data_IF_625835780426
#
_entry.id   IF_625835780426
#
_cell.length_a   1.000
_cell.length_b   1.000
_cell.length_c   1.000
_cell.angle_alpha   90.00
_cell.angle_beta   90.00
_cell.angle_gamma   90.00
#
_symmetry.space_group_name_H-M   'P 1'
#
loop_
_entity.id
_entity.type
_entity.pdbx_description
1 polymer ?
#
# COMPACT_ATOMS: atom_id res chain seq x y z
N UNK A 1 0.97 40.85 -24.86
CA UNK A 1 2.47 40.01 -25.18
C UNK A 1 2.23 38.69 -24.25
N UNK A 2 2.45 37.75 -24.88
CA UNK A 2 2.04 36.32 -23.95
C UNK A 2 3.31 35.99 -23.33
N UNK A 3 3.47 36.00 -21.71
CA UNK A 3 4.28 35.69 -20.81
C UNK A 3 4.48 33.80 -20.78
N UNK A 4 6.11 34.35 -21.67
CA UNK A 4 6.15 32.62 -21.76
C UNK A 4 6.60 31.80 -20.26
N UNK A 5 5.76 30.90 -20.44
CA UNK A 5 5.54 30.16 -18.70
C UNK A 5 7.29 29.73 -18.85
N UNK A 6 7.75 29.23 -17.82
CA UNK A 6 8.86 28.87 -17.84
C UNK A 6 8.66 27.30 -17.83
N UNK A 7 10.34 26.42 -17.61
CA UNK A 7 10.06 25.17 -18.59
C UNK A 7 9.09 24.26 -17.23
N UNK A 8 8.28 23.55 -17.95
CA UNK A 8 6.88 22.41 -17.01
C UNK A 8 7.84 21.65 -16.79
N UNK A 9 7.85 20.83 -15.15
CA UNK A 9 8.31 19.24 -14.75
C UNK A 9 7.31 18.81 -15.42
N UNK A 10 7.44 17.65 -15.91
CA UNK A 10 6.43 16.58 -16.09
C UNK A 10 6.37 15.50 -15.06
N UNK A 11 5.88 15.27 -14.04
CA UNK A 11 6.01 13.97 -12.86
C UNK A 11 5.04 13.12 -13.12
N UNK A 12 5.46 11.67 -13.01
CA UNK A 12 4.54 10.37 -13.32
C UNK A 12 4.15 9.60 -12.08
N UNK A 13 2.83 9.32 -11.71
CA UNK A 13 3.23 8.55 -10.44
C UNK A 13 1.66 7.26 -10.64
N UNK A 14 1.69 6.46 -9.82
CA UNK A 14 0.36 5.65 -9.89
C UNK A 14 -0.46 5.61 -8.79
N UNK A 15 -1.35 5.92 -8.70
CA UNK A 15 -2.58 5.99 -7.41
C UNK A 15 -3.90 5.29 -8.04
N UNK A 16 -4.09 3.81 -7.11
CA UNK A 16 -5.23 3.11 -7.35
C UNK A 16 -5.00 2.25 -8.37
N UNK A 17 -4.40 2.28 -8.73
CA UNK A 17 -3.67 1.31 -10.23
C UNK A 17 -3.69 2.15 -11.58
N UNK A 18 -3.82 3.44 -11.62
CA UNK A 18 -4.22 4.36 -13.14
C UNK A 18 -2.73 5.12 -12.69
N UNK A 19 -2.20 5.05 -13.99
CA UNK A 19 -0.51 5.96 -13.68
C UNK A 19 -1.46 7.39 -14.58
N UNK A 20 -0.74 8.69 -13.67
CA UNK A 20 -1.37 9.72 -13.75
C UNK A 20 0.20 10.07 -14.12
N UNK A 21 -0.28 11.55 -14.87
CA UNK A 21 1.29 12.63 -15.46
C UNK A 21 0.41 13.84 -14.93
N UNK A 22 1.36 14.54 -14.53
CA UNK A 22 1.03 15.60 -14.10
C UNK A 22 1.96 16.93 -14.69
N UNK A 23 1.89 17.92 -14.77
CA UNK A 23 3.01 19.24 -15.49
C UNK A 23 2.99 19.69 -14.04
N UNK A 24 4.30 20.40 -13.25
CA UNK A 24 4.31 20.56 -12.18
C UNK A 24 4.94 22.81 -12.66
N UNK A 25 4.67 23.31 -11.68
CA UNK A 25 5.55 24.65 -11.73
C UNK A 25 7.05 23.90 -11.45
N UNK A 26 8.18 25.02 -11.80
CA UNK A 26 9.58 24.46 -10.76
C UNK A 26 9.36 24.58 -9.84
N UNK A 27 9.00 25.69 -9.04
CA UNK A 27 8.69 25.92 -7.89
C UNK A 27 7.96 25.03 -7.07
N UNK A 28 7.24 24.20 -7.41
CA UNK A 28 6.41 23.12 -6.76
C UNK A 28 6.88 21.93 -6.50
N UNK A 29 7.97 21.30 -7.70
CA UNK A 29 8.72 20.30 -8.19
C UNK A 29 9.36 19.78 -6.31
N UNK A 30 10.11 20.18 -5.83
CA UNK A 30 10.18 19.55 -4.56
C UNK A 30 9.38 19.46 -3.86
N UNK A 31 8.11 20.15 -3.19
CA UNK A 31 7.21 19.77 -2.96
C UNK A 31 6.71 18.36 -2.94
N UNK A 32 6.11 18.33 -4.59
CA UNK A 32 5.39 17.29 -5.28
C UNK A 32 6.34 15.84 -4.68
N UNK A 33 7.24 15.86 -5.29
CA UNK A 33 8.82 15.20 -5.07
C UNK A 33 8.56 14.94 -3.72
N UNK A 34 9.01 15.47 -2.62
CA UNK A 34 8.28 15.22 -1.24
C UNK A 34 7.22 14.44 -0.43
N UNK A 35 5.92 15.44 -1.29
CA UNK A 35 5.16 14.35 -1.10
C UNK A 35 4.64 12.90 -1.62
N UNK A 36 5.08 12.76 -2.67
CA UNK A 36 4.58 11.53 -3.69
C UNK A 36 5.87 10.48 -3.07
N UNK A 37 7.05 10.69 -2.36
CA UNK A 37 8.09 10.19 -1.81
C UNK A 37 7.26 9.45 -0.19
N UNK A 38 6.62 10.57 0.62
CA UNK A 38 5.57 10.24 1.49
C UNK A 38 4.69 9.45 1.40
N UNK A 39 3.58 9.38 0.08
CA UNK A 39 2.81 8.25 -0.58
C UNK A 39 3.34 6.88 -0.19
N UNK A 40 4.41 6.84 -1.18
CA UNK A 40 4.87 5.91 -1.58
C UNK A 40 5.11 5.38 -0.43
N UNK A 41 5.98 5.53 0.88
CA UNK A 41 6.67 4.92 2.33
C UNK A 41 5.30 4.37 2.96
N UNK A 42 4.02 5.13 3.01
CA UNK A 42 2.88 4.89 3.48
C UNK A 42 2.56 3.66 2.73
N UNK A 43 2.25 3.29 1.48
CA UNK A 43 1.73 2.57 1.08
C UNK A 43 2.76 1.21 1.03
N UNK A 44 3.50 1.35 1.16
CA UNK A 44 5.01 0.05 1.63
C UNK A 44 4.54 -0.10 3.09
N UNK A 45 4.34 0.89 3.81
CA UNK A 45 4.05 0.48 5.01
C UNK A 45 2.47 -0.26 5.40
N UNK A 46 1.74 -0.03 4.77
CA UNK A 46 0.20 -0.15 4.98
C UNK A 46 0.33 -1.64 4.28
N UNK A 47 1.07 -2.20 3.30
CA UNK A 47 1.01 -3.40 2.81
C UNK A 47 1.54 -4.12 4.08
N UNK A 48 3.08 -4.11 4.35
CA UNK A 48 3.88 -4.51 5.40
C UNK A 48 3.03 -4.82 6.26
N UNK A 49 1.66 -3.82 7.26
CA UNK A 49 1.28 -4.17 7.95
C UNK A 49 0.08 -5.00 7.53
N UNK A 50 -0.39 -5.14 6.85
CA UNK A 50 -1.58 -6.03 6.02
C UNK A 50 -1.22 -7.72 5.96
N UNK A 51 0.45 -7.31 5.47
CA UNK A 51 0.95 -9.03 5.46
C UNK A 51 0.96 -9.63 6.45
N UNK A 52 1.50 -9.05 7.55
CA UNK A 52 1.89 -9.29 8.94
C UNK A 52 0.19 -9.88 9.58
N UNK A 53 -0.48 -8.95 9.69
CA UNK A 53 -1.64 -8.98 10.87
C UNK A 53 -2.27 -10.53 9.65
N UNK A 54 -2.34 -10.64 8.59
CA UNK A 54 -2.74 -11.88 7.95
C UNK A 54 -1.89 -13.10 8.12
N UNK A 55 -0.57 -12.67 8.71
CA UNK A 55 0.50 -14.27 9.31
C UNK A 55 0.22 -14.20 10.26
N UNK A 56 -0.21 -13.07 11.38
CA UNK A 56 -0.99 -13.46 12.63
C UNK A 56 -2.12 -14.18 13.17
N UNK A 57 -3.50 -13.69 11.85
CA UNK A 57 -4.31 -14.29 11.97
C UNK A 57 -4.44 -16.05 11.95
N UNK A 58 -3.03 -16.40 10.90
CA UNK A 58 -2.76 -17.73 10.20
C UNK A 58 -2.22 -18.70 11.49
N UNK A 59 -1.50 -18.06 12.11
CA UNK A 59 -0.42 -18.79 13.48
C UNK A 59 -1.75 -18.52 14.27
N UNK A 60 -2.26 -17.96 14.81
CA UNK A 60 -3.59 -18.10 15.70
C UNK A 60 -4.78 -19.50 15.44
N UNK A 61 -5.15 -18.86 14.23
CA UNK A 61 -5.93 -20.52 14.02
C UNK A 61 -4.95 -21.33 14.06
N UNK A 62 -3.82 -22.02 13.59
CA UNK A 62 -3.21 -22.91 13.91
C UNK A 62 -3.18 -23.16 15.49
N UNK A 63 -2.40 -22.39 16.24
CA UNK A 63 -2.51 -22.39 17.86
C UNK A 63 -4.15 -22.87 18.32
N UNK A 64 -5.01 -22.83 17.85
CA UNK A 64 -6.40 -22.77 18.05
C UNK A 64 -6.50 -24.45 18.06
N UNK A 65 -6.34 -24.46 16.80
CA UNK A 65 -6.27 -26.05 15.90
C UNK A 65 -5.52 -27.29 16.67
N UNK A 66 -4.26 -26.66 17.50
CA UNK A 66 -3.48 -28.07 18.02
C UNK A 66 -3.89 -27.98 19.48
N UNK A 67 -4.97 -27.03 20.09
CA UNK A 67 -5.03 -26.76 21.37
C UNK A 67 -6.41 -27.48 21.80
N UNK A 68 -7.24 -28.14 20.45
CA UNK A 68 -8.43 -28.47 20.56
C UNK A 68 -8.20 -29.85 20.82
N UNK A 69 -8.46 -30.71 21.51
CA UNK A 69 -8.82 -32.05 21.36
C UNK A 69 -9.08 -32.54 20.79
N UNK A 70 -8.90 -34.31 19.62
CA UNK A 70 -9.52 -34.42 18.24
C UNK A 70 -10.95 -34.82 19.04
N UNK A 71 -11.71 -33.89 18.74
CA UNK A 71 -13.60 -33.95 18.56
C UNK A 71 -13.63 -35.25 17.91
N UNK A 72 -14.18 -35.96 18.97
CA UNK A 72 -14.87 -37.82 18.17
C UNK A 72 -15.23 -37.57 17.34
N UNK A 73 -14.60 -38.41 16.55
CA UNK A 73 -15.04 -39.00 15.28
C UNK A 73 -16.06 -40.54 15.86
N UNK A 74 -17.15 -40.00 16.29
CA UNK A 74 -18.60 -40.79 16.64
C UNK A 74 -18.68 -40.36 15.08
N UNK A 75 -18.69 -41.64 14.32
CA UNK A 75 -19.60 -41.90 13.18
C UNK A 75 -20.56 -43.20 13.86
N UNK A 76 -21.77 -42.52 13.83
CA UNK A 76 -23.58 -43.00 14.06
C UNK A 76 -22.84 -43.73 13.05
N UNK A 77 -23.39 -44.97 12.97
CA UNK A 77 -23.53 -46.50 12.03
C UNK A 77 -24.76 -46.28 11.27
#
# INVERSE_FOLDING_TARGET
HPQKHGPFYQLSYTHLGKSTTQFVRPQFVPEVRQQLANYKKFKALTQQWVTLALELCKLDMQKARSAAPPAATTHPS
#
